data_IF_270090806637
#
_entry.id   IF_270090806637
#
_cell.length_a   1.000
_cell.length_b   1.000
_cell.length_c   1.000
_cell.angle_alpha   90.00
_cell.angle_beta   90.00
_cell.angle_gamma   90.00
#
_symmetry.space_group_name_H-M   'P 1'
#
loop_
_entity.id
_entity.type
_entity.pdbx_description
1 polymer ?
#
# COMPACT_ATOMS: atom_id res chain seq x y z
N UNK A 1 -3.73 9.42 -31.47
CA UNK A 1 -2.19 9.33 -30.65
C UNK A 1 -2.31 10.65 -29.60
N UNK A 2 -2.42 10.25 -28.35
CA UNK A 2 -1.72 9.23 -27.69
C UNK A 2 -2.87 8.53 -26.61
N UNK A 3 -2.46 7.62 -25.89
CA UNK A 3 -2.92 6.16 -25.38
C UNK A 3 -2.81 6.97 -23.49
N UNK A 4 -3.22 7.63 -23.18
CA UNK A 4 -3.24 7.58 -21.83
C UNK A 4 -4.49 7.29 -21.91
N UNK A 5 -4.84 6.12 -20.88
CA UNK A 5 -5.42 5.15 -20.46
C UNK A 5 -6.84 5.92 -19.74
N UNK A 6 -6.47 7.12 -19.54
CA UNK A 6 -7.80 7.83 -18.73
C UNK A 6 -8.92 8.20 -19.76
N UNK A 7 -10.25 8.29 -19.00
CA UNK A 7 -11.23 8.44 -19.40
C UNK A 7 -11.51 10.07 -19.70
N UNK A 8 -12.50 10.38 -20.32
CA UNK A 8 -12.68 11.86 -20.61
C UNK A 8 -13.30 12.49 -19.16
N UNK A 9 -14.28 11.59 -18.52
CA UNK A 9 -14.42 11.80 -16.94
C UNK A 9 -13.45 12.65 -15.94
N UNK A 10 -12.23 11.31 -15.81
CA UNK A 10 -10.95 11.51 -15.24
C UNK A 10 -10.23 12.69 -15.46
N UNK A 11 -10.06 12.90 -16.84
CA UNK A 11 -9.14 14.18 -17.03
C UNK A 11 -10.35 15.61 -17.02
N UNK A 12 -11.58 15.39 -17.16
CA UNK A 12 -12.44 16.40 -16.51
C UNK A 12 -12.48 17.06 -15.13
N UNK A 13 -12.59 15.86 -14.50
CA UNK A 13 -12.03 15.94 -12.86
C UNK A 13 -10.57 16.53 -12.77
N UNK A 14 -9.94 16.01 -13.12
CA UNK A 14 -8.78 16.59 -12.98
C UNK A 14 -8.01 17.97 -13.66
N UNK A 15 -8.77 18.36 -14.50
CA UNK A 15 -8.90 19.60 -14.59
C UNK A 15 -9.86 20.50 -14.29
N UNK A 16 -10.43 20.30 -13.45
CA UNK A 16 -12.19 20.82 -12.91
C UNK A 16 -12.72 21.98 -13.96
N UNK A 17 -13.35 20.41 -14.81
CA UNK A 17 -14.12 20.98 -16.11
C UNK A 17 -15.19 20.03 -16.40
N UNK A 18 -15.97 20.35 -16.97
CA UNK A 18 -17.07 19.71 -17.16
C UNK A 18 -16.85 18.79 -18.50
N UNK A 19 -17.11 17.53 -18.40
CA UNK A 19 -16.78 16.34 -19.41
C UNK A 19 -17.76 16.93 -20.73
N UNK A 20 -18.34 17.70 -20.98
CA UNK A 20 -18.61 18.56 -21.97
C UNK A 20 -17.64 19.09 -22.69
N UNK A 21 -17.40 19.70 -22.19
CA UNK A 21 -15.98 21.17 -22.29
C UNK A 21 -14.75 20.55 -23.04
N UNK A 22 -14.43 19.13 -21.98
CA UNK A 22 -13.42 18.05 -22.59
C UNK A 22 -13.48 17.65 -24.35
N UNK A 23 -14.75 16.89 -24.22
CA UNK A 23 -15.60 16.40 -25.45
C UNK A 23 -15.22 17.47 -26.57
N UNK A 24 -15.62 18.86 -26.34
CA UNK A 24 -15.98 20.13 -27.46
C UNK A 24 -14.79 20.55 -27.57
N UNK A 25 -13.19 19.97 -26.42
CA UNK A 25 -12.22 20.85 -26.98
C UNK A 25 -11.53 19.66 -27.67
N UNK A 26 -11.74 18.53 -27.24
CA UNK A 26 -10.89 17.23 -28.11
C UNK A 26 -11.24 17.27 -29.66
N UNK A 27 -12.54 18.12 -29.95
CA UNK A 27 -13.32 18.01 -31.19
C UNK A 27 -12.62 19.53 -31.93
N UNK A 28 -11.84 20.21 -31.12
CA UNK A 28 -11.55 21.81 -31.80
C UNK A 28 -13.08 22.37 -31.97
N UNK A 29 -14.03 22.23 -31.28
CA UNK A 29 -15.52 22.68 -31.42
C UNK A 29 -15.74 23.45 -30.28
N UNK A 30 -14.56 23.74 -29.30
CA UNK A 30 -14.70 24.26 -28.11
C UNK A 30 -14.62 26.21 -28.14
N UNK A 31 -15.67 26.84 -28.29
CA UNK A 31 -15.60 28.72 -28.37
C UNK A 31 -15.41 29.27 -27.24
N UNK A 32 -15.13 28.50 -26.40
CA UNK A 32 -14.97 29.23 -25.41
C UNK A 32 -13.57 29.59 -25.13
N UNK A 33 -12.75 30.19 -24.19
CA UNK A 33 -11.56 30.42 -23.73
C UNK A 33 -10.18 29.06 -23.65
N UNK A 34 -10.06 28.85 -24.70
CA UNK A 34 -9.58 27.88 -25.58
C UNK A 34 -7.94 27.51 -24.62
N UNK A 35 -7.03 29.38 -24.83
CA UNK A 35 -6.15 29.54 -23.93
C UNK A 35 -5.98 29.51 -22.36
N UNK A 36 -6.69 29.60 -22.09
CA UNK A 36 -7.18 29.43 -20.41
C UNK A 36 -7.18 27.46 -19.84
N UNK A 37 -8.16 26.96 -21.15
CA UNK A 37 -7.65 25.36 -21.39
C UNK A 37 -6.35 24.27 -21.43
N UNK A 38 -5.71 25.34 -22.78
CA UNK A 38 -4.72 24.97 -22.60
C UNK A 38 -3.49 25.19 -21.70
N UNK A 39 -3.91 26.13 -21.19
CA UNK A 39 -2.41 26.17 -19.37
C UNK A 39 -3.22 25.21 -18.72
N UNK A 40 -4.24 25.27 -18.36
CA UNK A 40 -4.81 23.59 -17.31
C UNK A 40 -3.93 22.58 -18.17
N UNK A 41 -4.29 22.48 -19.10
CA UNK A 41 -3.76 21.29 -19.69
C UNK A 41 -2.34 20.79 -19.36
N UNK A 42 -1.64 22.20 -19.75
CA UNK A 42 0.03 22.05 -19.72
C UNK A 42 0.44 22.07 -18.56
N UNK A 43 -0.42 22.09 -17.01
CA UNK A 43 0.45 22.67 -15.88
C UNK A 43 -0.02 20.83 -15.84
N UNK A 44 -1.46 20.52 -15.85
CA UNK A 44 -1.92 18.99 -15.59
C UNK A 44 -0.58 17.99 -15.91
N UNK A 45 -0.36 18.19 -17.35
CA UNK A 45 0.94 17.04 -17.60
C UNK A 45 2.13 17.47 -16.92
N UNK A 46 2.91 19.16 -16.60
CA UNK A 46 3.85 19.12 -16.06
C UNK A 46 3.61 18.38 -14.59
N UNK A 47 2.46 18.56 -14.15
CA UNK A 47 2.12 17.53 -12.66
C UNK A 47 2.37 16.39 -12.94
N UNK A 48 2.16 15.67 -13.73
CA UNK A 48 2.12 14.49 -13.83
C UNK A 48 3.80 13.54 -14.79
N UNK A 49 4.33 14.82 -14.90
CA UNK A 49 5.53 14.72 -15.17
C UNK A 49 6.44 14.43 -14.49
N UNK A 50 6.66 15.82 -13.49
CA UNK A 50 6.93 15.51 -12.08
C UNK A 50 6.89 14.20 -11.42
N UNK A 51 5.35 13.45 -11.32
CA UNK A 51 5.13 13.07 -10.85
C UNK A 51 6.47 10.95 -11.30
N UNK A 52 6.04 11.23 -12.32
CA UNK A 52 6.59 10.00 -13.21
C UNK A 52 8.18 10.40 -12.96
N UNK A 53 8.61 11.27 -13.19
CA UNK A 53 10.10 11.58 -12.61
C UNK A 53 10.31 11.50 -11.19
N UNK A 54 9.65 11.53 -10.59
CA UNK A 54 9.99 11.28 -9.11
C UNK A 54 9.73 9.96 -8.61
N UNK A 55 9.24 9.30 -9.62
CA UNK A 55 8.62 7.60 -9.59
C UNK A 55 10.19 7.29 -10.32
N UNK A 56 10.57 7.91 -11.08
CA UNK A 56 12.03 6.98 -11.81
C UNK A 56 13.36 7.49 -10.77
N UNK A 57 13.31 8.82 -10.45
CA UNK A 57 14.37 9.01 -9.68
C UNK A 57 15.01 8.26 -8.45
N UNK A 58 14.51 6.93 -8.16
CA UNK A 58 15.35 6.07 -7.25
C UNK A 58 13.90 4.71 -6.78
N UNK A 59 13.96 3.90 -7.76
CA UNK A 59 13.51 2.87 -7.40
C UNK A 59 14.18 2.03 -6.60
N UNK A 60 15.10 1.48 -6.94
CA UNK A 60 16.15 0.44 -5.88
C UNK A 60 17.11 0.91 -4.96
N UNK A 61 16.22 -0.06 -3.86
CA UNK A 61 16.52 -0.06 -2.48
C UNK A 61 18.11 -0.05 -2.03
N UNK A 62 18.32 0.85 -1.53
CA UNK A 62 19.92 0.85 -1.30
C UNK A 62 20.20 0.42 0.08
N UNK A 63 20.75 -0.62 0.16
CA UNK A 63 21.75 -1.03 1.22
C UNK A 63 22.59 -0.14 1.72
N UNK A 64 22.26 0.83 3.03
CA UNK A 64 22.81 1.02 3.77
C UNK A 64 22.92 0.62 5.05
N UNK A 65 24.10 0.93 5.71
CA UNK A 65 23.80 0.50 7.36
C UNK A 65 22.78 0.20 7.87
N UNK A 66 22.36 1.23 8.24
CA UNK A 66 21.20 1.10 9.22
C UNK A 66 20.04 0.34 8.36
N UNK A 67 19.66 0.47 7.44
CA UNK A 67 19.09 -0.55 6.51
C UNK A 67 19.64 -2.34 6.98
N UNK A 68 20.86 -2.51 6.56
CA UNK A 68 21.23 -3.85 6.89
C UNK A 68 21.16 -4.30 8.93
N UNK A 69 21.01 -3.05 9.48
CA UNK A 69 21.10 -3.69 10.97
C UNK A 69 19.13 -3.66 11.14
N UNK A 70 18.67 -2.72 10.57
CA UNK A 70 17.02 -3.23 10.76
C UNK A 70 17.13 -4.84 10.06
N UNK A 71 17.04 -4.96 8.90
CA UNK A 71 16.69 -5.81 8.14
C UNK A 71 17.82 -7.11 9.12
N UNK A 72 18.43 -7.12 9.72
CA UNK A 72 18.88 -8.66 10.68
C UNK A 72 17.83 -8.34 11.82
N UNK A 73 17.54 -7.31 12.45
CA UNK A 73 16.96 -7.31 13.78
C UNK A 73 15.42 -7.86 13.30
N UNK A 74 14.89 -7.38 12.10
CA UNK A 74 13.43 -7.91 11.92
C UNK A 74 13.67 -9.45 10.98
N UNK A 75 15.30 -10.06 10.70
CA UNK A 75 14.68 -11.67 10.51
C UNK A 75 14.93 -11.94 11.92
N UNK A 76 15.61 -11.42 12.55
CA UNK A 76 15.36 -12.25 14.68
C UNK A 76 14.07 -12.16 14.76
N UNK A 77 13.44 -10.91 14.54
CA UNK A 77 11.75 -11.18 15.00
C UNK A 77 11.20 -11.38 14.14
N UNK A 78 11.42 -12.10 13.23
CA UNK A 78 10.20 -13.00 12.30
C UNK A 78 10.94 -14.66 12.25
N UNK A 79 11.70 -15.01 12.94
CA UNK A 79 12.43 -16.24 13.60
C UNK A 79 12.18 -16.59 14.47
N UNK A 80 12.48 -15.59 15.83
CA UNK A 80 12.20 -15.67 17.12
C UNK A 80 10.65 -15.89 17.73
N UNK A 81 9.58 -15.08 17.04
CA UNK A 81 8.48 -14.85 17.77
C UNK A 81 8.62 -13.32 18.64
N UNK A 82 9.60 -12.58 17.95
CA UNK A 82 9.96 -11.57 19.17
C UNK A 82 9.28 -10.05 18.60
N UNK A 83 8.99 -9.00 19.06
CA UNK A 83 8.59 -8.05 19.19
C UNK A 83 9.84 -6.77 18.89
N UNK A 84 9.81 -6.05 17.88
CA UNK A 84 10.66 -5.12 18.12
C UNK A 84 10.54 -4.21 17.09
N UNK A 85 11.29 -2.78 18.05
CA UNK A 85 11.23 -1.30 17.97
C UNK A 85 12.06 -0.72 17.22
N UNK A 86 11.67 0.00 15.62
CA UNK A 86 12.91 0.17 14.97
C UNK A 86 12.81 1.90 15.30
N UNK A 87 14.06 2.91 15.59
CA UNK A 87 13.35 4.28 15.56
C UNK A 87 14.52 4.72 15.24
N UNK A 88 14.29 6.26 14.67
CA UNK A 88 14.98 6.71 14.71
C UNK A 88 14.85 7.97 13.62
N UNK A 89 15.94 9.10 13.29
CA UNK A 89 15.29 10.11 12.35
C UNK A 89 14.21 9.92 11.70
N UNK A 90 13.71 10.97 10.78
CA UNK A 90 13.45 11.29 9.53
C UNK A 90 14.08 10.95 8.18
N UNK A 91 14.29 10.45 7.44
CA UNK A 91 14.80 9.77 6.18
C UNK A 91 15.86 9.35 6.78
N UNK A 92 16.10 8.10 7.09
CA UNK A 92 16.76 7.57 7.33
C UNK A 92 16.50 5.55 6.97
N UNK A 93 15.49 5.95 5.99
CA UNK A 93 14.65 4.86 5.51
C UNK A 93 14.27 3.83 5.67
N UNK A 94 13.42 4.03 7.01
CA UNK A 94 12.94 3.20 8.16
C UNK A 94 11.84 2.65 7.40
N UNK A 95 10.80 3.55 6.66
CA UNK A 95 9.54 2.55 6.15
C UNK A 95 10.39 2.12 4.56
N UNK A 96 11.24 2.56 4.01
CA UNK A 96 11.87 2.17 3.00
C UNK A 96 11.90 0.82 2.84
N UNK A 97 12.87 0.81 4.14
CA UNK A 97 13.48 -0.76 4.80
C UNK A 97 12.48 -1.88 5.33
N UNK A 98 10.93 -1.18 5.51
CA UNK A 98 9.96 -2.41 6.10
C UNK A 98 9.14 -2.78 4.63
N UNK A 99 9.57 -1.71 3.62
CA UNK A 99 9.11 -2.24 2.75
C UNK A 99 9.44 -3.30 1.47
N UNK A 100 10.66 -2.80 1.77
CA UNK A 100 12.31 -3.68 0.94
C UNK A 100 11.59 -5.33 2.01
N UNK A 101 11.59 -5.29 3.21
CA UNK A 101 11.54 -6.40 3.50
C UNK A 101 10.32 -7.16 3.18
N UNK A 102 9.20 -6.61 3.61
CA UNK A 102 7.92 -6.94 2.93
C UNK A 102 7.73 -7.73 2.04
N UNK A 103 8.45 -7.38 0.87
CA UNK A 103 8.74 -7.88 -0.63
C UNK A 103 9.44 -8.94 -0.65
N UNK A 104 10.60 -8.75 0.28
CA UNK A 104 11.59 -10.00 0.08
C UNK A 104 10.81 -11.25 0.64
N UNK A 105 10.28 -11.15 1.89
CA UNK A 105 9.80 -12.18 2.86
C UNK A 105 8.04 -12.20 2.51
N UNK A 106 7.61 -12.89 1.25
CA UNK A 106 6.19 -13.12 1.12
C UNK A 106 5.06 -13.71 2.55
N UNK A 107 5.74 -14.00 3.43
CA UNK A 107 5.08 -14.39 4.28
C UNK A 107 4.99 -13.57 5.40
N UNK A 108 5.53 -12.22 5.61
CA UNK A 108 5.49 -11.21 6.02
C UNK A 108 4.35 -10.22 5.70
N UNK A 109 3.83 -9.12 6.61
CA UNK A 109 2.64 -8.49 6.28
C UNK A 109 3.06 -6.65 6.53
N UNK A 110 2.94 -5.92 6.00
CA UNK A 110 3.29 -4.48 6.44
C UNK A 110 2.09 -4.12 6.33
N UNK A 111 1.88 -3.50 7.92
CA UNK A 111 0.55 -2.55 7.71
C UNK A 111 1.10 -0.81 8.12
N UNK A 112 0.71 -0.44 7.37
CA UNK A 112 0.84 1.08 7.98
C UNK A 112 -0.50 1.40 8.58
N UNK A 113 -0.40 2.16 10.26
CA UNK A 113 -1.30 2.72 10.91
C UNK A 113 -1.00 4.03 10.67
N UNK A 114 -2.09 4.82 10.85
CA UNK A 114 -3.05 6.17 11.69
C UNK A 114 -3.41 6.10 12.87
N UNK A 115 -3.22 7.29 13.33
CA UNK A 115 -3.89 7.68 15.11
C UNK A 115 -5.36 7.31 14.96
N UNK A 116 -6.23 7.01 14.09
CA UNK A 116 -6.93 6.86 13.72
C UNK A 116 -7.61 5.77 14.17
N UNK A 117 -6.57 4.14 13.95
CA UNK A 117 -6.84 2.90 14.07
C UNK A 117 -7.34 2.41 15.42
N UNK A 118 -8.53 2.17 15.19
CA UNK A 118 -9.19 1.11 16.18
C UNK A 118 -9.17 -0.54 16.30
N UNK A 119 -9.01 -1.77 17.03
CA UNK A 119 -8.92 -2.64 17.07
C UNK A 119 -9.79 -3.11 16.05
N UNK A 120 -10.84 -2.68 15.22
CA UNK A 120 -11.89 -3.22 14.44
C UNK A 120 -10.57 -3.29 13.12
N UNK A 121 -10.48 -1.98 13.02
CA UNK A 121 -10.17 -1.53 11.79
C UNK A 121 -8.84 -2.33 11.70
N UNK A 122 -7.93 -2.03 12.49
CA UNK A 122 -6.24 -3.01 12.46
C UNK A 122 -7.32 -4.25 11.92
N UNK A 123 -8.08 -5.20 12.74
CA UNK A 123 -8.91 -6.62 12.52
C UNK A 123 -8.73 -6.53 11.09
N UNK A 124 -10.18 -5.71 10.44
CA UNK A 124 -10.28 -5.83 9.56
C UNK A 124 -9.17 -5.92 8.19
N UNK A 125 -8.19 -5.01 8.13
CA UNK A 125 -7.02 -4.57 7.46
C UNK A 125 -6.20 -6.23 7.88
N UNK A 126 -6.08 -6.52 8.94
CA UNK A 126 -5.35 -8.10 8.98
C UNK A 126 -5.78 -8.80 7.63
N UNK A 127 -7.58 -9.21 8.01
CA UNK A 127 -8.39 -10.26 7.27
C UNK A 127 -8.18 -10.03 5.92
N UNK A 128 -8.16 -8.65 5.77
CA UNK A 128 -8.53 -8.44 4.05
C UNK A 128 -6.66 -8.81 3.50
N UNK A 129 -5.72 -8.90 3.78
CA UNK A 129 -4.54 -9.10 3.47
C UNK A 129 -4.04 -10.59 3.33
N UNK A 130 -4.96 -11.44 4.68
CA UNK A 130 -5.11 -12.78 4.41
C UNK A 130 -6.12 -13.42 3.61
N UNK A 131 -6.35 -12.38 2.95
CA UNK A 131 -7.67 -12.89 1.98
C UNK A 131 -8.63 -13.63 2.99
N UNK A 132 -8.80 -13.23 3.96
CA UNK A 132 -10.38 -13.74 4.79
C UNK A 132 -11.40 -12.34 4.86
N UNK A 133 -12.63 -12.74 4.99
CA UNK A 133 -14.05 -12.66 4.79
C UNK A 133 -14.28 -11.54 6.25
N UNK A 134 -14.06 -10.47 6.66
CA UNK A 134 -13.86 -9.89 8.05
C UNK A 134 -15.48 -9.53 8.02
N UNK A 135 -16.37 -10.36 8.52
CA UNK A 135 -17.78 -10.80 9.22
C UNK A 135 -17.55 -10.87 10.38
N UNK A 136 -18.97 -10.15 11.25
CA UNK A 136 -19.06 -10.33 12.71
C UNK A 136 -18.50 -9.05 13.50
N UNK A 137 -18.32 -9.56 14.65
CA UNK A 137 -17.36 -8.67 15.77
C UNK A 137 -16.34 -9.07 16.07
N UNK A 138 -15.42 -8.20 16.54
CA UNK A 138 -14.19 -8.42 16.95
C UNK A 138 -13.21 -9.99 16.76
N UNK A 139 -14.40 -10.50 17.74
CA UNK A 139 -13.68 -12.02 18.21
C UNK A 139 -14.15 -13.09 17.16
N UNK A 140 -15.17 -12.70 16.06
CA UNK A 140 -15.71 -13.83 14.66
C UNK A 140 -14.17 -13.25 13.82
N UNK A 141 -13.84 -12.40 13.72
CA UNK A 141 -12.92 -11.97 12.57
C UNK A 141 -11.07 -12.10 13.56
N UNK A 142 -10.92 -12.48 14.38
CA UNK A 142 -9.97 -12.81 14.90
C UNK A 142 -9.59 -14.07 14.84
N UNK A 143 -10.88 -14.82 15.16
CA UNK A 143 -10.82 -16.42 15.16
C UNK A 143 -10.72 -17.16 14.08
N UNK A 144 -11.29 -16.29 12.77
CA UNK A 144 -10.65 -16.42 11.16
C UNK A 144 -9.80 -16.22 10.79
N UNK A 145 -8.90 -14.97 11.31
CA UNK A 145 -7.47 -14.85 11.33
C UNK A 145 -6.39 -15.69 11.28
N UNK A 146 -6.71 -16.60 12.93
CA UNK A 146 -5.86 -17.61 13.16
C UNK A 146 -6.16 -19.01 13.49
N UNK A 147 -7.58 -19.10 12.48
CA UNK A 147 -7.69 -20.45 11.68
C UNK A 147 -6.66 -20.58 10.49
N UNK A 148 -7.03 -19.31 9.50
CA UNK A 148 -5.84 -18.91 8.19
C UNK A 148 -4.64 -19.57 8.40
N UNK A 149 -3.99 -18.66 9.34
CA UNK A 149 -2.67 -19.12 9.67
C UNK A 149 -2.81 -20.44 10.09
N UNK A 150 -3.40 -21.29 11.60
CA UNK A 150 -2.67 -22.01 12.14
C UNK A 150 -3.13 -23.02 10.74
N UNK A 151 -4.16 -23.34 9.25
CA UNK A 151 -4.41 -24.04 8.52
C UNK A 151 -3.05 -24.25 7.25
N UNK A 152 -2.37 -23.02 7.01
CA UNK A 152 -1.35 -22.72 6.57
C UNK A 152 0.04 -23.41 7.71
N UNK A 153 0.18 -23.02 8.78
CA UNK A 153 1.02 -24.18 9.22
C UNK A 153 1.05 -25.94 9.93
N UNK A 154 -0.02 -26.16 9.41
CA UNK A 154 -0.68 -27.46 9.74
C UNK A 154 -0.42 -28.25 8.39
N UNK A 155 -0.72 -27.22 6.91
CA UNK A 155 -0.12 -27.96 5.81
C UNK A 155 1.72 -27.98 5.65
N UNK A 156 2.40 -27.49 5.99
CA UNK A 156 3.68 -27.10 5.28
C UNK A 156 3.97 -28.28 7.01
N UNK A 157 4.16 -28.20 7.90
CA UNK A 157 4.48 -28.97 9.31
C UNK A 157 3.59 -29.77 9.96
N UNK A 158 3.40 -30.93 9.81
CA UNK A 158 2.69 -31.91 9.90
C UNK A 158 3.05 -32.12 11.93
N UNK A 159 2.08 -31.03 12.36
CA UNK A 159 2.09 -30.68 13.81
C UNK A 159 0.90 -31.18 14.29
N UNK A 160 1.22 -31.88 15.21
CA UNK A 160 0.12 -32.56 16.48
C UNK A 160 -0.51 -31.39 17.30
N UNK A 161 -1.76 -30.98 17.47
CA UNK A 161 -2.40 -29.70 17.90
C UNK A 161 -1.85 -29.59 19.79
N UNK A 162 -1.24 -28.68 19.70
CA UNK A 162 -1.03 -28.31 21.41
C UNK A 162 -2.03 -28.70 22.51
N UNK A 163 -1.67 -29.76 23.24
CA UNK A 163 -2.23 -30.30 24.44
C UNK A 163 -2.89 -29.14 25.48
N UNK A 164 -4.16 -28.96 25.47
CA UNK A 164 -5.15 -27.92 25.87
C UNK A 164 -5.38 -28.36 27.52
N UNK A 165 -4.18 -27.79 28.28
CA UNK A 165 -4.27 -27.53 29.95
C UNK A 165 -5.44 -26.46 30.18
N UNK A 166 -6.46 -26.92 30.42
CA UNK A 166 -7.18 -26.18 31.05
C UNK A 166 -7.07 -26.53 32.57
N UNK A 167 -6.52 -25.20 33.07
CA UNK A 167 -7.49 -25.27 34.62
C UNK A 167 -8.26 -24.37 35.31
#
# INVERSE_FOLDING_TARGET
MTNSGMTQKQIAQALSVSVGTISLYLKDQYAGDVQRLDDKVAEYLARQDQKILKAHYNSQFVSTLAARKTMDVMQYAHTEGKIVVVYGAAGLGKTATLKEYAARYPSSMLIETDPGYNPRVLLHKIAENCGVVAQGGNHDVFEKIVEKFTALYSCRVGFSPPINHKK
#
